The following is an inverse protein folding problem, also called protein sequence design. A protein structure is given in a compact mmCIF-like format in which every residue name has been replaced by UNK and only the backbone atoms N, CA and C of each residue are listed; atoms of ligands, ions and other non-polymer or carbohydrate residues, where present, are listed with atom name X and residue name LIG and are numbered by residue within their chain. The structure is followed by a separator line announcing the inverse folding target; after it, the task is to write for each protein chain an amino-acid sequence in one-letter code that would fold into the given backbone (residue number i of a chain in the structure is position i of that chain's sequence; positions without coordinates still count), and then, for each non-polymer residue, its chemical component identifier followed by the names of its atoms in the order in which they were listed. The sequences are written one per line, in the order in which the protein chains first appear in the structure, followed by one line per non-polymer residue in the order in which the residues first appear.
data_IF_565188445613
#
_entry.id   IF_565188445613
#
_cell.length_a   1.000
_cell.length_b   1.000
_cell.length_c   1.000
_cell.angle_alpha   90.00
_cell.angle_beta   90.00
_cell.angle_gamma   90.00
#
_symmetry.space_group_name_H-M   'P 1'
#
loop_
_entity.id
_entity.type
_entity.pdbx_description
1 polymer ?
#
# COMPACT_ATOMS: atom_id res chain seq x y z
N UNK A 1 -10.95 44.27 -12.27
CA UNK A 1 -9.87 43.33 -11.24
C UNK A 1 -9.53 42.50 -12.26
N UNK A 2 -7.99 42.12 -12.36
CA UNK A 2 -7.71 41.39 -13.14
C UNK A 2 -7.18 40.14 -12.01
N UNK A 3 -6.68 39.30 -12.47
CA UNK A 3 -6.33 37.79 -12.14
C UNK A 3 -4.75 37.99 -11.78
N UNK A 4 -4.71 38.87 -12.59
CA UNK A 4 -2.83 39.31 -12.79
C UNK A 4 -2.60 40.67 -11.82
N UNK A 5 -3.30 41.23 -11.36
CA UNK A 5 -3.27 42.34 -10.03
C UNK A 5 -3.51 41.72 -9.07
N UNK A 6 -4.05 40.69 -8.47
CA UNK A 6 -4.02 40.21 -7.28
C UNK A 6 -2.36 39.43 -6.93
N UNK A 7 -2.11 38.90 -8.24
CA UNK A 7 -0.61 38.67 -8.10
C UNK A 7 0.74 39.49 -7.66
N UNK A 8 0.10 40.94 -8.00
CA UNK A 8 1.39 41.95 -7.86
C UNK A 8 0.92 42.17 -7.01
N UNK A 9 -0.26 42.62 -6.02
CA UNK A 9 -0.13 43.30 -4.83
C UNK A 9 0.11 42.16 -3.86
N UNK A 10 0.06 40.83 -3.61
CA UNK A 10 0.07 39.94 -2.38
C UNK A 10 1.34 39.18 -2.72
N UNK A 11 2.22 38.97 -3.62
CA UNK A 11 3.53 38.84 -3.76
C UNK A 11 3.68 37.48 -4.52
N UNK A 12 4.49 36.96 -5.30
CA UNK A 12 4.28 35.64 -6.58
C UNK A 12 5.03 34.65 -5.09
N UNK A 13 5.43 34.87 -4.10
CA UNK A 13 5.74 34.24 -3.54
C UNK A 13 4.79 33.08 -2.57
N UNK A 14 3.97 33.94 -2.12
CA UNK A 14 2.76 32.68 -1.48
C UNK A 14 2.14 31.54 -2.44
N UNK A 15 1.94 32.50 -3.38
CA UNK A 15 1.48 31.45 -4.17
C UNK A 15 2.37 30.14 -4.62
N UNK A 16 3.43 30.62 -4.83
CA UNK A 16 4.49 30.04 -4.98
C UNK A 16 4.71 28.79 -3.68
N UNK A 17 4.66 29.12 -2.29
CA UNK A 17 4.61 28.32 -1.18
C UNK A 17 3.35 27.81 -1.55
N UNK A 18 1.88 27.65 -1.75
CA UNK A 18 0.64 26.93 -1.74
C UNK A 18 1.06 26.10 -2.72
N UNK A 19 1.32 26.15 -4.09
CA UNK A 19 1.99 25.38 -5.46
C UNK A 19 2.71 24.11 -4.87
N UNK A 20 4.13 24.95 -4.59
CA UNK A 20 4.56 23.69 -3.59
C UNK A 20 4.27 22.87 -2.96
N UNK A 21 3.38 23.34 -2.28
CA UNK A 21 3.35 22.65 -0.70
C UNK A 21 2.58 21.63 -1.40
N UNK A 22 0.64 22.21 -2.42
CA UNK A 22 0.15 20.95 -3.45
C UNK A 22 0.83 20.31 -3.92
N UNK A 23 1.75 20.08 -5.05
CA UNK A 23 3.11 19.03 -5.61
C UNK A 23 3.14 18.44 -4.49
N UNK A 24 3.63 18.77 -3.22
CA UNK A 24 4.30 17.81 -2.00
C UNK A 24 3.34 16.96 -1.77
N UNK A 25 1.73 17.35 -1.33
CA UNK A 25 1.02 16.75 -1.47
C UNK A 25 1.00 15.71 -2.18
N UNK A 26 0.51 15.66 -3.14
CA UNK A 26 0.35 15.24 -4.74
C UNK A 26 1.52 13.98 -4.04
N UNK A 27 2.24 14.13 -4.40
CA UNK A 27 3.72 13.44 -4.52
C UNK A 27 3.61 12.67 -3.09
N UNK A 28 3.28 12.93 -2.40
CA UNK A 28 3.19 11.80 -1.10
C UNK A 28 1.78 10.76 -1.22
N UNK A 29 0.65 11.73 -1.81
CA UNK A 29 0.18 11.07 -1.90
C UNK A 29 0.01 9.82 -3.29
N UNK A 30 0.65 9.56 -4.05
CA UNK A 30 0.83 9.39 -5.11
C UNK A 30 2.06 8.24 -4.62
N UNK A 31 3.10 8.47 -3.59
CA UNK A 31 3.64 7.15 -3.43
C UNK A 31 3.01 6.61 -2.29
N UNK A 32 1.94 6.98 -1.69
CA UNK A 32 1.16 6.35 -0.68
C UNK A 32 0.62 4.31 -1.43
N UNK A 33 0.20 5.21 -2.83
CA UNK A 33 -0.23 3.67 -3.33
C UNK A 33 0.53 2.90 -3.54
N UNK A 34 2.12 2.68 -4.11
CA UNK A 34 3.09 1.85 -4.13
C UNK A 34 3.50 1.22 -2.74
N UNK A 35 3.60 2.04 -1.63
CA UNK A 35 3.87 1.52 -0.37
C UNK A 35 2.26 0.41 0.28
N UNK A 36 1.09 0.69 0.12
CA UNK A 36 0.63 0.10 0.05
C UNK A 36 0.32 -1.52 -0.56
N UNK A 37 0.51 -1.13 -2.01
CA UNK A 37 0.84 -2.22 -2.77
C UNK A 37 1.62 -2.90 -2.07
N UNK A 38 3.23 -2.77 -1.97
CA UNK A 38 4.00 -3.63 -1.77
C UNK A 38 3.45 -4.29 0.00
N UNK A 39 2.71 -3.60 0.47
CA UNK A 39 2.62 -4.21 2.23
C UNK A 39 1.52 -5.57 1.34
N UNK A 40 1.00 -5.38 0.25
CA UNK A 40 -0.11 -6.37 0.43
C UNK A 40 0.57 -7.32 -0.56
N UNK A 41 1.60 -7.09 -1.49
CA UNK A 41 2.66 -7.95 -2.17
C UNK A 41 3.52 -8.93 -1.25
N UNK A 42 3.70 -8.63 -0.34
CA UNK A 42 4.29 -9.31 1.13
C UNK A 42 3.61 -10.07 1.90
N UNK A 43 2.39 -9.04 2.03
CA UNK A 43 1.58 -10.31 3.02
C UNK A 43 1.00 -11.32 2.14
N UNK A 44 0.66 -11.13 0.55
CA UNK A 44 0.49 -12.35 -0.04
C UNK A 44 1.65 -13.33 -0.49
N UNK A 45 2.60 -13.14 -0.11
CA UNK A 45 4.12 -13.73 -0.26
C UNK A 45 3.77 -14.54 0.83
N UNK A 46 3.92 -14.02 2.32
CA UNK A 46 4.25 -14.80 3.88
C UNK A 46 3.08 -15.38 3.54
N UNK A 47 1.76 -15.42 3.50
CA UNK A 47 0.74 -16.19 3.77
C UNK A 47 0.94 -17.60 2.43
N UNK A 48 1.39 -17.36 1.34
CA UNK A 48 1.43 -17.95 0.32
C UNK A 48 2.73 -18.76 0.63
N UNK A 49 4.05 -18.51 1.50
CA UNK A 49 5.20 -19.65 2.05
C UNK A 49 4.65 -20.17 3.72
N UNK A 50 3.86 -19.47 3.90
CA UNK A 50 3.24 -20.32 5.40
C UNK A 50 2.28 -21.57 5.06
N UNK A 51 1.35 -21.33 3.94
CA UNK A 51 0.59 -22.14 3.60
C UNK A 51 1.48 -23.47 2.88
N UNK A 52 2.49 -23.18 1.94
CA UNK A 52 3.35 -23.92 1.29
C UNK A 52 3.97 -24.98 2.11
N UNK A 53 4.84 -24.20 3.13
CA UNK A 53 5.33 -24.85 4.19
C UNK A 53 4.48 -25.78 5.21
N UNK A 54 2.92 -25.27 5.43
CA UNK A 54 2.20 -25.88 6.42
C UNK A 54 1.79 -27.48 5.43
N UNK A 55 1.41 -27.36 4.46
CA UNK A 55 1.21 -28.09 3.64
C UNK A 55 2.13 -29.05 3.26
N UNK A 56 4.02 -28.97 3.19
CA UNK A 56 4.83 -29.33 3.10
C UNK A 56 5.02 -30.25 4.30
N UNK A 57 5.15 -29.91 5.03
CA UNK A 57 5.36 -30.32 6.50
C UNK A 57 4.37 -30.80 7.31
N UNK A 58 2.65 -30.88 6.80
CA UNK A 58 1.55 -31.48 7.39
C UNK A 58 0.92 -32.35 6.45
N UNK A 59 1.95 -33.65 6.32
CA UNK A 59 1.40 -34.39 5.10
C UNK A 59 0.53 -35.66 6.25
N UNK A 60 0.93 -35.85 7.52
CA UNK A 60 0.38 -36.73 8.29
C UNK A 60 -0.65 -36.63 8.76
N UNK A 61 -1.23 -35.02 8.71
CA UNK A 61 -2.81 -35.09 9.52
C UNK A 61 -4.00 -35.56 8.95
N UNK A 62 -3.67 -35.88 7.65
CA UNK A 62 -4.77 -36.39 6.70
C UNK A 62 -4.90 -37.57 6.71
N UNK A 63 -4.01 -38.23 6.81
CA UNK A 63 -4.38 -39.81 7.21
C UNK A 63 -4.68 -40.31 8.77
N UNK A 64 -4.08 -39.96 9.66
CA UNK A 64 -4.84 -39.81 10.74
C UNK A 64 -6.36 -39.32 10.87
N UNK A 65 -6.74 -38.35 10.23
CA UNK A 65 -8.01 -37.83 10.33
C UNK A 65 -9.11 -39.46 9.32
N UNK A 66 -8.14 -39.19 8.23
CA UNK A 66 -8.96 -40.54 7.35
C UNK A 66 -8.96 -41.79 7.92
N UNK A 67 -7.97 -42.18 8.66
CA UNK A 67 -8.48 -43.25 9.60
C UNK A 67 -9.15 -43.27 10.99
N UNK A 68 -9.48 -42.30 11.42
CA UNK A 68 -10.44 -42.16 12.78
C UNK A 68 -11.65 -41.57 12.14
N UNK A 69 -11.95 -41.66 11.04
CA UNK A 69 -13.26 -41.23 10.26
C UNK A 69 -13.96 -42.79 10.01
N UNK A 70 -12.92 -43.50 9.54
CA UNK A 70 -13.65 -44.90 9.06
C UNK A 70 -13.95 -46.05 10.68
N UNK A 71 -13.61 -45.26 11.62
CA UNK A 71 -13.67 -45.99 13.07
C UNK A 71 -15.06 -46.16 13.99
#
# INVERSE_FOLDING_TARGET
MSVFDVVQQHGPWRVAGFVAALAVFLLLHLLRWPLALGARVLLAAQSGLDQRITNAITPDTNERVRRTAHV
#
